data_IF_052573587210
#
_entry.id   IF_052573587210
#
_cell.length_a   1.000
_cell.length_b   1.000
_cell.length_c   1.000
_cell.angle_alpha   90.00
_cell.angle_beta   90.00
_cell.angle_gamma   90.00
#
_symmetry.space_group_name_H-M   'P 1'
#
loop_
_entity.id
_entity.type
_entity.pdbx_description
1 polymer ?
#
# COMPACT_ATOMS: atom_id res chain seq x y z
N UNK A 1 -9.87 12.07 -6.86
CA UNK A 1 -10.88 11.39 -6.77
C UNK A 1 -10.51 10.60 -5.77
N UNK A 2 -11.70 10.90 -4.70
CA UNK A 2 -11.20 10.31 -3.24
C UNK A 2 -11.41 8.68 -2.83
N UNK A 3 -10.05 8.06 -2.70
CA UNK A 3 -9.87 6.20 -2.60
C UNK A 3 -11.48 5.81 -2.03
N UNK A 4 -12.39 6.36 -1.20
CA UNK A 4 -13.35 6.29 -0.37
C UNK A 4 -14.59 5.59 -0.68
N UNK A 5 -15.16 6.04 -2.56
CA UNK A 5 -16.41 5.11 -2.89
C UNK A 5 -16.21 4.57 -3.94
N UNK A 6 -15.07 4.11 -4.08
CA UNK A 6 -15.13 2.90 -5.45
C UNK A 6 -14.52 1.45 -4.62
N UNK A 7 -13.88 1.58 -3.83
CA UNK A 7 -12.79 0.77 -2.83
C UNK A 7 -13.50 0.69 -1.29
N UNK A 8 -14.54 0.73 -1.13
CA UNK A 8 -15.10 0.65 -0.11
C UNK A 8 -15.31 -1.18 0.15
N UNK A 9 -14.66 -2.20 -0.51
CA UNK A 9 -14.83 -3.47 -0.40
C UNK A 9 -13.60 -3.50 1.70
N UNK A 10 -14.23 -4.25 2.34
CA UNK A 10 -13.78 -4.35 3.64
C UNK A 10 -12.83 -5.62 3.55
N UNK A 11 -13.02 -6.61 2.36
CA UNK A 11 -12.60 -7.59 2.21
C UNK A 11 -11.17 -6.92 1.48
N UNK A 12 -10.67 -6.03 1.58
CA UNK A 12 -9.55 -4.92 1.12
C UNK A 12 -8.56 -3.84 1.96
N UNK A 13 -9.44 -3.99 2.86
CA UNK A 13 -8.80 -2.55 3.98
C UNK A 13 -8.16 -3.77 4.95
N UNK A 14 -6.85 -3.56 5.16
CA UNK A 14 -6.12 -4.12 6.33
C UNK A 14 -5.97 -3.41 7.45
N UNK A 15 -6.34 -2.10 7.26
CA UNK A 15 -6.86 -1.06 8.73
C UNK A 15 -7.14 0.33 8.34
N UNK A 16 -8.31 0.54 8.99
CA UNK A 16 -8.92 2.45 9.16
C UNK A 16 -8.78 2.62 10.37
N UNK A 17 -7.76 3.28 10.78
CA UNK A 17 -8.01 3.65 12.22
C UNK A 17 -6.89 5.01 12.69
N UNK A 18 -6.51 5.55 13.45
CA UNK A 18 -5.17 6.73 13.64
C UNK A 18 -4.04 5.92 14.54
N UNK A 19 -3.68 4.65 14.80
CA UNK A 19 -3.06 3.27 15.19
C UNK A 19 -1.33 5.00 15.01
N UNK A 20 -0.77 4.75 16.30
CA UNK A 20 0.78 5.06 16.29
C UNK A 20 1.84 4.49 15.08
N UNK A 21 1.88 3.19 15.41
CA UNK A 21 2.65 2.01 15.07
C UNK A 21 1.94 1.17 13.99
N UNK A 22 2.44 1.54 12.23
CA UNK A 22 2.35 1.37 11.19
C UNK A 22 3.28 -0.22 11.07
N UNK A 23 2.67 -1.55 10.72
CA UNK A 23 3.27 -2.87 10.73
C UNK A 23 2.91 -3.42 9.61
N UNK A 24 3.44 -3.33 8.21
CA UNK A 24 2.87 -5.04 7.31
C UNK A 24 3.78 -5.94 7.33
N UNK A 25 3.23 -7.01 6.86
CA UNK A 25 4.11 -8.02 6.09
C UNK A 25 3.49 -9.19 5.40
N UNK A 26 4.23 -9.92 4.40
CA UNK A 26 3.94 -10.66 3.72
C UNK A 26 2.94 -11.87 4.24
N UNK A 27 1.93 -12.09 4.30
CA UNK A 27 1.06 -13.07 4.69
C UNK A 27 1.71 -14.48 4.11
N UNK A 28 2.50 -14.86 3.42
CA UNK A 28 3.32 -15.94 3.68
C UNK A 28 4.54 -16.37 4.50
N UNK A 29 4.87 -15.74 5.35
CA UNK A 29 6.37 -15.82 6.20
C UNK A 29 7.03 -15.26 6.07
N UNK A 30 7.56 -14.48 4.87
CA UNK A 30 8.33 -14.06 4.26
C UNK A 30 9.17 -12.98 5.48
N UNK A 31 10.24 -12.52 5.24
CA UNK A 31 11.15 -11.43 6.22
C UNK A 31 10.73 -10.05 5.95
N UNK A 32 10.13 -9.92 4.75
CA UNK A 32 9.95 -8.49 4.45
C UNK A 32 8.37 -7.89 5.24
N UNK A 33 9.00 -6.84 5.63
CA UNK A 33 8.02 -5.81 6.54
C UNK A 33 7.86 -4.34 6.25
N UNK A 34 7.26 -3.78 6.13
CA UNK A 34 7.32 -2.12 6.19
C UNK A 34 7.01 -1.95 7.53
N UNK A 35 7.69 -0.94 8.39
CA UNK A 35 7.19 -0.52 9.96
C UNK A 35 7.48 1.16 9.38
N UNK A 36 6.39 1.72 10.05
CA UNK A 36 6.48 3.26 9.60
C UNK A 36 5.67 4.06 11.56
N UNK A 37 5.77 5.11 11.34
CA UNK A 37 5.33 5.60 12.67
C UNK A 37 4.45 6.78 12.08
N UNK A 38 3.15 6.84 13.07
CA UNK A 38 2.08 7.99 12.38
C UNK A 38 2.48 9.27 13.68
N UNK A 39 3.23 9.80 13.62
CA UNK A 39 3.39 10.75 14.88
C UNK A 39 2.26 11.67 15.33
N UNK A 40 1.68 11.99 14.24
CA UNK A 40 0.67 12.84 14.25
C UNK A 40 -0.78 12.47 14.10
N UNK A 41 -0.63 10.81 14.65
CA UNK A 41 -2.05 10.04 14.59
C UNK A 41 -3.06 10.32 13.41
N UNK A 42 -2.66 10.57 12.61
CA UNK A 42 -3.21 10.36 11.40
C UNK A 42 -4.52 9.82 11.14
N UNK A 43 -5.48 9.89 10.77
CA UNK A 43 -6.40 8.85 10.12
C UNK A 43 -5.99 8.09 8.95
N UNK A 44 -5.52 7.02 8.96
CA UNK A 44 -4.81 6.33 7.89
C UNK A 44 -6.11 5.01 7.49
N UNK A 45 -5.81 4.48 6.21
CA UNK A 45 -6.36 3.68 5.68
C UNK A 45 -5.38 2.94 4.85
N UNK A 46 -5.37 1.88 5.40
CA UNK A 46 -4.33 0.70 4.56
C UNK A 46 -4.86 -0.30 3.40
N UNK A 47 -4.59 -0.50 2.34
CA UNK A 47 -5.63 -1.60 1.54
C UNK A 47 -4.56 -2.39 0.84
N UNK A 48 -5.16 -3.62 0.52
CA UNK A 48 -4.14 -4.54 -0.30
C UNK A 48 -4.83 -4.09 -1.73
N UNK A 49 -3.73 -3.71 -2.33
CA UNK A 49 -3.66 -3.49 -4.13
C UNK A 49 -3.45 -4.82 -5.15
N UNK A 50 -2.52 -5.49 -4.86
CA UNK A 50 -2.24 -6.45 -5.13
C UNK A 50 -3.47 -7.63 -4.73
N UNK A 51 -4.08 -8.62 -5.81
CA UNK A 51 -4.95 -9.41 -4.83
C UNK A 51 -6.04 -8.94 -4.02
N UNK A 52 -6.07 -7.36 -4.58
CA UNK A 52 -7.51 -6.71 -3.86
C UNK A 52 -7.52 -6.05 -4.59
N UNK A 53 -7.75 -4.31 -4.44
CA UNK A 53 -8.31 -3.11 -5.06
C UNK A 53 -8.08 -3.52 -6.87
N UNK A 54 -7.05 -4.13 -6.97
CA UNK A 54 -6.80 -4.28 -8.19
C UNK A 54 -6.28 -5.41 -8.68
N UNK A 55 -7.29 -6.25 -8.48
CA UNK A 55 -7.68 -7.79 -8.93
C UNK A 55 -7.30 -7.86 -10.76
N UNK A 56 -6.85 -8.73 -10.85
CA UNK A 56 -6.64 -9.34 -12.19
C UNK A 56 -5.76 -8.20 -13.17
N UNK A 57 -4.91 -7.46 -12.52
CA UNK A 57 -3.99 -6.69 -13.53
C UNK A 57 -2.89 -7.72 -13.98
N UNK A 58 -2.38 -7.37 -15.65
CA UNK A 58 -1.79 -8.11 -16.37
C UNK A 58 -0.02 -8.04 -15.43
N UNK A 59 0.16 -7.41 -14.96
CA UNK A 59 1.52 -7.13 -13.93
C UNK A 59 1.12 -6.70 -12.65
N UNK A 60 1.89 -7.05 -11.51
CA UNK A 60 2.06 -6.67 -10.00
C UNK A 60 2.25 -5.21 -10.32
N UNK A 61 1.42 -4.84 -9.27
CA UNK A 61 1.21 -3.05 -9.01
C UNK A 61 2.40 -3.15 -7.81
N UNK A 62 1.60 -2.81 -6.58
CA UNK A 62 2.40 -2.84 -5.20
C UNK A 62 1.55 -4.12 -4.40
N UNK A 63 2.15 -4.26 -3.20
CA UNK A 63 1.67 -4.53 -2.02
C UNK A 63 0.41 -4.16 -1.53
N UNK A 64 1.00 -2.67 -1.30
CA UNK A 64 -0.03 -1.58 -0.25
C UNK A 64 -0.10 -0.65 -0.37
N UNK A 65 -1.44 0.32 -0.67
CA UNK A 65 -1.75 1.19 -0.44
C UNK A 65 -1.97 2.09 0.63
N UNK A 66 -0.99 3.33 1.54
CA UNK A 66 -1.46 3.69 3.00
C UNK A 66 -2.04 4.73 2.34
N UNK A 67 -3.18 5.29 2.63
CA UNK A 67 -3.67 6.54 2.54
C UNK A 67 -4.23 7.41 3.25
N UNK A 68 -3.47 8.69 3.65
CA UNK A 68 -3.48 9.50 4.74
C UNK A 68 -4.91 10.19 4.47
N UNK A 69 -6.07 10.41 5.00
CA UNK A 69 -7.32 10.97 5.28
C UNK A 69 -6.73 12.27 5.61
N UNK A 70 -6.10 12.94 6.47
CA UNK A 70 -5.82 14.44 6.73
C UNK A 70 -5.19 14.77 6.01
N UNK A 71 -4.05 14.39 4.78
CA UNK A 71 -3.46 15.24 3.79
C UNK A 71 -3.43 14.96 2.51
N UNK A 72 -4.36 13.83 2.25
CA UNK A 72 -4.87 13.87 1.20
C UNK A 72 -4.01 13.03 0.43
N UNK A 73 -2.93 12.26 0.52
CA UNK A 73 -1.85 11.43 0.29
C UNK A 73 -1.56 9.93 0.40
N UNK A 74 -1.25 9.48 -0.70
CA UNK A 74 -1.05 7.87 -1.15
C UNK A 74 0.45 7.40 -1.09
N UNK A 75 0.64 6.40 -0.21
CA UNK A 75 2.22 5.88 -0.29
C UNK A 75 1.54 4.73 -0.89
N UNK A 76 2.22 4.47 -1.66
CA UNK A 76 2.17 3.03 -2.12
C UNK A 76 3.22 2.20 -1.65
N UNK A 77 3.10 0.92 -0.94
CA UNK A 77 4.40 0.14 -0.37
C UNK A 77 3.85 -0.96 -0.74
N UNK A 78 6.06 -1.47 -1.34
CA UNK A 78 6.10 -3.01 -2.09
C UNK A 78 6.54 -3.49 -0.87
N UNK A 79 6.44 -4.77 -0.36
CA UNK A 79 7.32 -5.18 0.33
C UNK A 79 7.90 -6.72 -0.50
N UNK A 80 8.82 -6.09 -0.48
CA UNK A 80 10.04 -7.07 -1.51
C UNK A 80 11.13 -7.66 -0.26
N UNK A 81 11.30 -9.25 0.09
CA UNK A 81 12.45 -9.70 0.33
C UNK A 81 13.59 -9.43 -0.88
N UNK A 82 15.28 -8.78 -0.81
CA UNK A 82 16.24 -8.81 -1.50
C UNK A 82 15.87 -8.00 -2.56
N UNK A 83 14.92 -8.07 -3.53
CA UNK A 83 15.09 -7.37 -4.88
C UNK A 83 14.63 -6.17 -5.18
N UNK A 84 15.62 -5.39 -4.66
CA UNK A 84 15.19 -3.64 -4.94
C UNK A 84 15.41 -3.24 -6.24
N UNK A 85 15.99 -4.21 -7.03
CA UNK A 85 16.43 -3.68 -8.67
C UNK A 85 14.80 -4.09 -9.39
N UNK A 86 13.50 -5.25 -8.77
CA UNK A 86 12.55 -5.37 -9.40
C UNK A 86 11.91 -4.06 -8.91
N UNK A 87 11.93 -3.46 -7.75
CA UNK A 87 10.99 -2.76 -6.72
C UNK A 87 11.11 -1.46 -7.78
N UNK A 88 12.75 -0.84 -7.65
CA UNK A 88 13.08 0.56 -8.35
C UNK A 88 12.47 0.27 -9.62
N UNK A 89 12.38 -0.60 -10.69
CA UNK A 89 12.19 -1.14 -12.06
C UNK A 89 10.22 -0.46 -12.33
N UNK A 90 9.62 -0.95 -11.21
CA UNK A 90 8.20 -1.04 -10.47
C UNK A 90 7.68 0.52 -10.60
N UNK A 91 8.78 1.09 -9.98
CA UNK A 91 8.31 2.84 -9.46
C UNK A 91 8.77 3.39 -11.08
N UNK A 92 10.05 3.12 -11.65
CA UNK A 92 10.43 4.05 -12.75
C UNK A 92 9.47 3.63 -14.37
N UNK A 93 8.96 2.87 -14.62
CA UNK A 93 7.89 2.41 -15.28
C UNK A 93 7.02 3.34 -15.15
N UNK A 94 6.44 3.83 -14.40
CA UNK A 94 5.27 4.40 -13.65
C UNK A 94 5.73 6.28 -13.86
N UNK A 95 6.86 6.50 -13.82
CA UNK A 95 7.08 7.78 -13.71
C UNK A 95 7.53 8.11 -15.54
N UNK A 96 7.42 6.92 -16.21
CA UNK A 96 7.79 7.25 -17.70
C UNK A 96 6.61 6.99 -18.89
N UNK A 97 4.74 7.33 -18.19
CA UNK A 97 4.18 7.48 -18.58
C UNK A 97 3.25 8.93 -18.11
N UNK A 98 4.23 10.00 -19.15
CA UNK A 98 3.86 11.23 -19.91
C UNK A 98 3.85 11.51 -20.65
#
# INVERSE_FOLDING_TARGET
MKLTEKYTDPAYIVFCDNRRLIALSDNKGGKSSYSGKNQNRNQLACYRINDGIMKNMSEKQCDHGLYNMNSDTVRFIELKGSDCSRAIKQIKMRESID
#
